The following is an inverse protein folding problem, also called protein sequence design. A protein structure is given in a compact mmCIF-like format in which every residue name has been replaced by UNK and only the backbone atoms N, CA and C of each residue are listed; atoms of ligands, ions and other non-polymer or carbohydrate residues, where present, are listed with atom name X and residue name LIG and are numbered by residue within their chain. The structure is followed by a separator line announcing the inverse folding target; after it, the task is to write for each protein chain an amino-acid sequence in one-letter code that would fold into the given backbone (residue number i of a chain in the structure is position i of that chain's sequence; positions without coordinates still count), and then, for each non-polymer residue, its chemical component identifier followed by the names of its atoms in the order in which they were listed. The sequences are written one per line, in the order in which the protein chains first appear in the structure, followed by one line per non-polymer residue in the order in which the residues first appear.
data_IF_934336045002
#
_entry.id   IF_934336045002
#
_cell.length_a   1.000
_cell.length_b   1.000
_cell.length_c   1.000
_cell.angle_alpha   90.00
_cell.angle_beta   90.00
_cell.angle_gamma   90.00
#
_symmetry.space_group_name_H-M   'P 1'
#
loop_
_entity.id
_entity.type
_entity.pdbx_description
1 polymer ?
#
# COMPACT_ATOMS: atom_id res chain seq x y z
N UNK A 1 2.54 24.06 4.16
CA UNK A 1 2.03 23.04 3.95
C UNK A 1 0.82 22.63 5.02
N UNK A 2 -0.33 21.62 4.70
CA UNK A 2 -0.89 21.01 5.36
C UNK A 2 -0.91 19.52 5.52
N UNK A 3 -0.22 18.93 6.45
CA UNK A 3 -0.16 17.66 7.00
C UNK A 3 -1.76 16.86 6.97
N UNK A 4 -2.98 17.59 6.85
CA UNK A 4 -4.26 17.05 7.37
C UNK A 4 -4.53 16.80 5.68
N UNK A 5 -3.78 17.50 4.75
CA UNK A 5 -4.49 17.49 3.22
C UNK A 5 -3.78 16.21 2.31
N UNK A 6 -2.44 15.94 3.22
CA UNK A 6 -1.54 15.17 2.85
C UNK A 6 -1.74 13.89 3.08
N UNK A 7 -2.08 13.53 4.10
CA UNK A 7 -2.83 12.33 5.04
C UNK A 7 -3.89 12.01 4.21
N UNK A 8 -5.18 12.79 4.07
CA UNK A 8 -6.30 12.91 3.27
C UNK A 8 -5.99 12.39 1.93
N UNK A 9 -5.09 12.97 1.80
CA UNK A 9 -4.81 12.56 0.19
C UNK A 9 -3.79 11.23 -0.13
N UNK A 10 -2.93 10.89 1.03
CA UNK A 10 -2.31 9.51 1.07
C UNK A 10 -3.21 8.46 1.48
N UNK A 11 -4.34 8.61 2.24
CA UNK A 11 -5.45 7.60 2.28
C UNK A 11 -6.49 7.49 1.38
N UNK A 12 -6.26 8.39 0.28
CA UNK A 12 -7.28 8.15 -1.05
C UNK A 12 -6.41 7.26 -1.51
N UNK A 13 -5.09 7.32 -1.72
CA UNK A 13 -4.34 6.63 -2.84
C UNK A 13 -4.06 4.87 -2.09
N UNK A 14 -4.35 5.03 -0.63
CA UNK A 14 -3.92 3.32 0.06
C UNK A 14 -5.56 3.13 -0.39
N UNK A 15 -6.29 3.33 -0.35
CA UNK A 15 -8.02 3.19 -0.68
C UNK A 15 -7.97 2.83 -1.67
N UNK A 16 -7.37 3.59 -2.96
CA UNK A 16 -7.39 3.06 -4.53
C UNK A 16 -6.54 1.66 -4.61
N UNK A 17 -5.39 1.66 -4.54
CA UNK A 17 -4.64 0.12 -4.21
C UNK A 17 -4.86 -1.13 -3.16
N UNK A 18 -6.22 -0.43 -2.54
CA UNK A 18 -6.47 -1.50 -1.84
C UNK A 18 -7.61 -2.14 -2.44
N UNK A 19 -8.44 -1.66 -3.07
CA UNK A 19 -9.74 -1.73 -4.13
C UNK A 19 -8.99 -2.17 -5.35
N UNK A 20 -7.75 -1.85 -5.71
CA UNK A 20 -7.32 -2.62 -6.85
C UNK A 20 -6.39 -3.60 -6.65
N UNK A 21 -6.41 -4.29 -5.68
CA UNK A 21 -6.04 -5.44 -5.02
C UNK A 21 -6.83 -6.35 -4.85
N UNK A 22 -8.53 -5.80 -4.20
CA UNK A 22 -9.47 -6.82 -4.07
C UNK A 22 -9.89 -6.78 -5.62
N UNK A 23 -10.12 -6.21 -6.23
CA UNK A 23 -10.62 -6.28 -7.94
C UNK A 23 -10.05 -7.08 -8.66
N UNK A 24 -8.50 -6.56 -8.84
CA UNK A 24 -7.53 -7.77 -9.58
C UNK A 24 -7.88 -9.37 -9.18
N UNK A 25 -7.65 -9.55 -7.28
CA UNK A 25 -8.06 -10.78 -7.11
C UNK A 25 -9.40 -11.57 -7.73
N UNK A 26 -10.26 -11.03 -7.74
CA UNK A 26 -11.28 -11.35 -8.00
C UNK A 26 -11.58 -11.86 -9.88
N UNK A 27 -10.24 -11.17 -10.46
CA UNK A 27 -10.94 -11.36 -11.81
C UNK A 27 -9.07 -12.19 -12.58
N UNK A 28 -8.31 -12.39 -12.16
CA UNK A 28 -6.88 -12.37 -12.65
C UNK A 28 -6.57 -13.57 -11.46
N UNK A 29 -6.19 -14.62 -12.29
CA UNK A 29 -5.84 -16.17 -11.16
C UNK A 29 -4.10 -15.92 -10.87
N UNK A 30 -3.61 -15.14 -11.88
CA UNK A 30 -2.32 -14.52 -11.18
C UNK A 30 -1.96 -12.83 -10.40
N UNK A 31 -2.80 -12.43 -10.16
CA UNK A 31 -3.47 -11.45 -9.02
C UNK A 31 -2.07 -11.73 -7.50
N UNK A 32 -1.42 -10.73 -7.52
CA UNK A 32 -0.52 -10.83 -6.21
C UNK A 32 -1.40 -10.87 -5.30
N UNK A 33 -0.83 -11.47 -4.02
CA UNK A 33 -2.07 -11.84 -2.83
C UNK A 33 -1.41 -11.03 -1.34
N UNK A 34 -1.58 -9.94 -1.94
CA UNK A 34 -0.74 -8.81 -0.35
C UNK A 34 -1.62 -8.98 0.88
N UNK A 35 -2.87 -9.46 1.03
CA UNK A 35 -3.45 -9.72 1.89
C UNK A 35 -2.63 -10.98 2.74
N UNK A 36 -2.53 -11.84 1.78
CA UNK A 36 -1.97 -12.91 2.92
C UNK A 36 -0.69 -12.65 3.47
N UNK A 37 0.27 -11.96 2.62
CA UNK A 37 1.98 -11.29 3.52
C UNK A 37 0.85 -10.70 4.44
N UNK A 38 0.38 -9.48 4.27
CA UNK A 38 -0.19 -8.76 5.34
C UNK A 38 -1.00 -9.14 6.84
N UNK A 39 -1.97 -10.46 6.50
CA UNK A 39 -2.10 -11.60 7.52
C UNK A 39 -1.07 -12.26 8.09
N UNK A 40 -0.27 -12.62 7.72
CA UNK A 40 0.60 -13.26 8.09
C UNK A 40 1.69 -12.20 8.95
N UNK A 41 2.12 -11.21 8.27
CA UNK A 41 2.79 -10.12 9.28
C UNK A 41 1.73 -9.61 10.81
N UNK A 42 0.56 -9.84 10.35
CA UNK A 42 -0.47 -9.19 11.70
C UNK A 42 0.19 -10.49 12.77
N UNK A 43 -0.20 -11.94 11.93
CA UNK A 43 -0.28 -12.73 13.33
C UNK A 43 1.02 -13.17 13.51
N UNK A 44 2.23 -13.44 13.16
CA UNK A 44 3.95 -12.88 13.28
C UNK A 44 4.04 -11.92 14.24
N UNK A 45 3.52 -10.45 13.79
CA UNK A 45 3.69 -9.54 14.90
C UNK A 45 3.02 -9.88 16.32
N UNK A 46 2.43 -10.30 16.45
CA UNK A 46 1.17 -9.91 17.43
C UNK A 46 2.32 -11.86 18.10
N UNK A 47 2.19 -12.98 18.11
CA UNK A 47 3.22 -13.89 17.95
C UNK A 47 4.69 -13.48 18.94
N UNK A 48 5.27 -12.75 18.51
CA UNK A 48 6.31 -12.05 18.54
C UNK A 48 6.13 -10.67 19.71
N UNK A 49 5.10 -10.27 20.19
CA UNK A 49 4.60 -9.19 21.42
C UNK A 49 4.17 -10.23 22.23
N UNK A 50 4.01 -11.65 22.46
CA UNK A 50 3.41 -12.38 23.30
C UNK A 50 1.67 -12.03 23.13
N UNK A 51 0.90 -11.52 22.29
CA UNK A 51 -0.32 -11.36 22.00
C UNK A 51 -0.97 -12.41 21.56
N UNK A 52 -1.94 -13.00 21.64
CA UNK A 52 -2.90 -14.09 20.93
C UNK A 52 -3.40 -13.01 19.13
N UNK A 53 -2.64 -14.01 18.54
CA UNK A 53 -3.42 -13.19 16.98
C UNK A 53 -4.69 -13.52 17.29
N UNK A 54 -5.51 -12.06 16.52
CA UNK A 54 -6.90 -12.08 16.00
C UNK A 54 -6.88 -13.18 14.63
N UNK A 55 -8.23 -13.43 14.32
CA UNK A 55 -8.36 -14.48 13.12
C UNK A 55 -9.86 -14.23 12.66
N UNK A 56 -9.85 -15.14 11.52
CA UNK A 56 -11.19 -15.01 10.84
C UNK A 56 -11.41 -12.94 10.42
N UNK A 57 -12.28 -12.83 10.39
CA UNK A 57 -13.04 -11.71 10.28
C UNK A 57 -12.04 -10.62 10.94
N UNK A 58 -11.53 -10.39 12.34
CA UNK A 58 -10.64 -9.74 13.22
C UNK A 58 -9.49 -9.68 12.31
N UNK A 59 -8.79 -10.64 12.17
CA UNK A 59 -7.53 -10.71 11.59
C UNK A 59 -7.34 -10.16 10.16
N UNK A 60 -8.57 -10.23 9.46
CA UNK A 60 -8.64 -9.69 8.16
C UNK A 60 -8.96 -7.82 8.23
N UNK A 61 -9.85 -7.66 9.38
CA UNK A 61 -10.37 -5.66 9.39
C UNK A 61 -8.54 -5.27 10.20
N UNK A 62 -7.95 -6.12 11.11
CA UNK A 62 -6.64 -5.91 11.73
C UNK A 62 -5.56 -5.34 10.05
N UNK A 63 -5.68 -6.02 9.53
CA UNK A 63 -4.48 -6.44 8.66
C UNK A 63 -5.19 -5.34 7.45
N UNK A 64 -6.54 -4.76 7.39
CA UNK A 64 -7.08 -4.07 6.12
C UNK A 64 -6.57 -2.27 7.00
N UNK A 65 -6.69 -2.23 8.28
CA UNK A 65 -6.57 -1.23 8.65
C UNK A 65 -5.00 -1.01 9.10
N UNK A 66 -4.21 -1.80 9.53
CA UNK A 66 -2.64 -1.55 9.42
C UNK A 66 -2.15 -1.19 8.12
N UNK A 67 -2.60 -1.58 6.81
CA UNK A 67 -2.15 -1.04 5.44
C UNK A 67 -2.75 -0.09 5.04
N UNK A 68 -4.24 0.67 5.28
CA UNK A 68 -4.47 1.39 5.06
C UNK A 68 -3.45 2.70 6.05
N UNK A 69 -3.32 2.64 7.27
CA UNK A 69 -2.78 3.47 8.01
C UNK A 69 -1.42 3.79 7.37
N UNK A 70 -0.71 2.34 6.95
CA UNK A 70 0.58 2.37 6.34
C UNK A 70 1.41 2.66 5.38
N UNK A 71 -0.18 2.78 4.19
CA UNK A 71 -0.14 3.32 3.50
C UNK A 71 -0.34 4.63 2.98
N UNK A 72 -1.13 4.99 3.98
CA UNK A 72 -1.56 6.46 3.84
C UNK A 72 -0.88 7.26 4.59
N UNK A 73 0.16 6.83 5.85
CA UNK A 73 1.21 7.28 5.92
C UNK A 73 2.32 7.39 4.95
N UNK A 74 2.36 6.68 4.36
CA UNK A 74 3.71 6.36 3.20
C UNK A 74 3.11 7.33 2.42
N UNK A 75 2.11 7.34 1.79
CA UNK A 75 1.60 8.11 0.41
C UNK A 75 1.54 9.98 0.87
N UNK A 76 1.49 9.74 2.02
CA UNK A 76 1.33 11.44 2.38
C UNK A 76 2.73 12.28 2.35
N UNK A 77 3.67 11.84 2.28
CA UNK A 77 5.32 12.02 2.31
C UNK A 77 5.10 12.54 1.05
N UNK A 78 4.00 11.86 -0.44
CA UNK A 78 4.56 12.58 -1.85
C UNK A 78 4.16 14.39 -1.98
N UNK A 79 2.94 14.75 -0.27
CA UNK A 79 2.97 16.17 -0.80
C UNK A 79 4.05 16.78 -0.18
N UNK A 80 5.07 16.36 0.54
CA UNK A 80 5.78 17.24 0.71
C UNK A 80 6.80 17.49 -0.59
N UNK A 81 7.30 18.55 -0.98
CA UNK A 81 8.19 19.27 -2.06
C UNK A 81 7.36 20.02 -2.97
N UNK A 82 8.05 20.73 -3.62
CA UNK A 82 7.37 21.52 -4.92
C UNK A 82 6.40 20.54 -5.76
N UNK A 83 5.33 21.83 -5.65
CA UNK A 83 3.84 20.90 -6.76
C UNK A 83 3.98 20.48 -8.02
N UNK A 84 5.16 20.89 -8.59
CA UNK A 84 5.59 20.96 -9.81
C UNK A 84 5.95 19.38 -10.38
N UNK A 85 6.43 18.91 -9.07
CA UNK A 85 6.95 17.30 -9.09
C UNK A 85 6.15 16.46 -8.83
N UNK A 86 4.62 16.73 -8.41
CA UNK A 86 3.98 15.50 -7.45
C UNK A 86 3.45 14.42 -8.66
N UNK A 87 3.30 14.42 -9.92
CA UNK A 87 3.34 13.27 -10.02
C UNK A 87 4.60 12.29 -10.13
N UNK A 88 5.39 13.04 -10.93
CA UNK A 88 6.63 12.11 -10.75
C UNK A 88 7.20 11.52 -9.61
N UNK A 89 7.29 12.10 -8.12
CA UNK A 89 7.41 11.75 -6.71
C UNK A 89 5.81 11.05 -6.16
N UNK A 90 4.88 10.95 -7.08
CA UNK A 90 3.69 9.83 -6.31
C UNK A 90 3.83 8.76 -7.34
N UNK A 91 4.63 8.28 -8.95
CA UNK A 91 5.07 7.52 -9.43
C UNK A 91 6.25 7.07 -8.70
N UNK A 92 7.32 7.45 -8.25
CA UNK A 92 8.60 7.26 -7.47
C UNK A 92 8.35 6.45 -6.29
N UNK A 93 7.68 6.92 -5.29
CA UNK A 93 6.80 6.72 -4.33
C UNK A 93 6.18 5.12 -4.45
N UNK A 94 5.43 4.96 -4.91
CA UNK A 94 4.23 3.68 -5.96
C UNK A 94 5.12 2.87 -6.32
N UNK A 95 6.15 3.14 -7.01
CA UNK A 95 7.15 2.24 -7.71
C UNK A 95 8.55 1.49 -6.59
N UNK A 96 8.50 2.60 -5.74
CA UNK A 96 9.85 2.15 -4.27
C UNK A 96 8.90 1.27 -3.46
N UNK A 97 7.64 1.40 -2.95
CA UNK A 97 7.03 0.62 -2.48
C UNK A 97 6.91 -0.60 -2.96
N UNK A 98 6.41 -0.74 -4.35
CA UNK A 98 6.04 -2.25 -4.64
C UNK A 98 7.05 -3.03 -4.64
N UNK A 99 8.76 -2.30 -5.13
CA UNK A 99 9.72 -2.93 -5.13
C UNK A 99 10.43 -3.29 -3.68
N UNK A 100 9.73 -2.30 -2.59
CA UNK A 100 9.76 -3.02 -1.00
C UNK A 100 9.12 -3.78 -0.94
N UNK A 101 8.30 -3.95 -1.32
CA UNK A 101 6.82 -5.45 -0.70
C UNK A 101 7.61 -6.76 -1.80
N UNK A 102 8.03 -6.51 -2.74
CA UNK A 102 9.04 -7.61 -3.52
C UNK A 102 10.27 -8.13 -2.58
N UNK A 103 10.85 -6.99 -1.91
CA UNK A 103 12.14 -6.90 -1.44
C UNK A 103 12.30 -7.71 0.05
N UNK A 104 11.21 -6.70 0.39
CA UNK A 104 11.55 -6.67 1.85
C UNK A 104 10.50 -7.99 2.47
N UNK A 105 9.26 -8.62 1.94
CA UNK A 105 8.92 -9.88 2.58
C UNK A 105 9.41 -10.87 2.81
N UNK A 106 10.60 -11.65 2.24
CA UNK A 106 11.70 -12.73 2.64
C UNK A 106 12.22 -12.00 3.75
N UNK A 107 13.19 -10.87 3.82
CA UNK A 107 14.01 -10.98 4.93
C UNK A 107 13.30 -10.39 6.34
N UNK A 108 12.16 -10.25 6.06
CA UNK A 108 10.76 -10.04 7.36
C UNK A 108 10.63 -11.39 7.97
N UNK A 109 11.30 -12.45 6.90
CA UNK A 109 10.76 -13.73 7.22
C UNK A 109 9.15 -14.17 6.75
N UNK A 110 8.41 -13.57 6.44
CA UNK A 110 7.18 -13.10 5.58
C UNK A 110 7.36 -14.43 4.19
N UNK A 111 6.39 -15.39 3.71
CA UNK A 111 5.59 -15.71 2.79
C UNK A 111 5.61 -14.74 1.58
N UNK A 112 6.85 -14.91 0.80
CA UNK A 112 7.12 -14.15 -0.45
C UNK A 112 6.30 -14.73 -1.79
N UNK A 113 5.88 -16.20 -1.91
CA UNK A 113 5.19 -16.76 -2.60
C UNK A 113 3.61 -16.24 -3.36
N UNK A 114 2.95 -15.82 -2.33
CA UNK A 114 1.75 -14.82 -2.51
C UNK A 114 2.00 -13.49 -3.66
N UNK A 115 3.26 -12.98 -3.75
CA UNK A 115 3.29 -11.75 -4.70
C UNK A 115 4.39 -12.06 -5.08
N UNK A 116 5.35 -13.09 -5.08
CA UNK A 116 6.71 -13.12 -5.79
C UNK A 116 6.54 -14.44 -6.71
N UNK A 117 5.35 -15.31 -6.97
CA UNK A 117 5.49 -16.95 -7.35
C UNK A 117 6.21 -16.80 -9.08
N UNK A 118 5.98 -15.25 -9.58
CA UNK A 118 6.06 -15.06 -11.30
C UNK A 118 6.46 -13.77 -11.90
N UNK A 119 7.47 -13.50 -12.46
CA UNK A 119 7.28 -12.02 -13.44
C UNK A 119 5.66 -11.59 -12.97
N UNK A 120 4.92 -12.05 -13.89
CA UNK A 120 3.79 -11.47 -14.28
C UNK A 120 3.06 -10.80 -12.79
N UNK A 121 3.24 -11.58 -11.18
CA UNK A 121 2.91 -11.71 -10.40
C UNK A 121 3.65 -9.93 -9.60
N UNK A 122 5.23 -10.00 -9.99
CA UNK A 122 6.10 -9.25 -9.51
C UNK A 122 5.93 -8.02 -10.42
N UNK A 123 5.58 -7.57 -11.49
CA UNK A 123 5.06 -6.43 -12.49
C UNK A 123 3.82 -6.09 -11.72
N UNK A 124 2.99 -6.58 -11.41
CA UNK A 124 1.92 -6.46 -11.18
C UNK A 124 1.51 -5.70 -9.93
N UNK A 125 2.36 -5.91 -8.95
CA UNK A 125 2.65 -6.05 -7.62
C UNK A 125 2.87 -4.25 -7.35
N UNK A 126 4.50 -4.25 -8.36
CA UNK A 126 4.99 -2.25 -8.79
C UNK A 126 3.72 -2.09 -9.34
N UNK A 127 2.84 -2.13 -10.24
CA UNK A 127 1.96 -2.16 -11.02
C UNK A 127 0.83 -0.84 -10.05
N UNK A 128 0.42 -1.90 -8.98
CA UNK A 128 -0.70 -1.56 -8.16
C UNK A 128 -0.48 -0.81 -7.52
N UNK A 129 1.08 -0.77 -6.61
CA UNK A 129 1.54 0.53 -5.91
C UNK A 129 1.85 1.40 -6.52
N UNK A 130 1.95 2.02 -8.14
CA UNK A 130 2.10 2.87 -8.86
C UNK A 130 1.22 3.65 -8.90
N UNK A 131 -0.18 2.73 -9.60
CA UNK A 131 -1.63 3.05 -9.10
C UNK A 131 -1.64 4.01 -8.00
N UNK A 132 -1.48 3.03 -6.94
CA UNK A 132 -2.01 3.97 -5.53
C UNK A 132 -1.28 4.96 -5.33
N UNK A 133 -0.17 5.06 -5.49
CA UNK A 133 0.96 6.62 -5.76
C UNK A 133 0.74 7.67 -6.35
N UNK A 134 0.26 7.60 -7.79
CA UNK A 134 -0.28 8.43 -8.55
C UNK A 134 -1.71 8.65 -8.29
N UNK A 135 -2.44 7.75 -7.60
CA UNK A 135 -3.95 8.07 -7.01
C UNK A 135 -4.19 9.30 -5.56
N UNK A 136 -2.55 9.07 -5.12
CA UNK A 136 -2.29 9.95 -3.97
C UNK A 136 -2.32 11.17 -4.69
N UNK A 137 -0.93 11.21 -5.61
CA UNK A 137 -0.56 12.40 -5.81
C UNK A 137 -1.58 13.80 -6.54
N UNK A 138 -2.39 12.73 -7.35
CA UNK A 138 -4.10 13.84 -8.16
C UNK A 138 -4.68 14.40 -6.45
N UNK A 139 -5.49 13.53 -5.43
CA UNK A 139 -5.81 14.01 -4.29
C UNK A 139 -5.08 15.04 -3.91
N UNK A 140 -3.67 14.63 -3.45
CA UNK A 140 -3.12 15.66 -2.57
C UNK A 140 -2.96 17.29 -3.37
N UNK A 141 -3.20 17.12 -5.11
CA UNK A 141 -2.84 18.15 -5.98
C UNK A 141 -4.10 18.40 -5.96
N UNK A 142 -5.27 18.02 -5.68
CA UNK A 142 -6.32 18.75 -5.61
C UNK A 142 -6.97 19.27 -4.45
N UNK A 143 -6.57 18.89 -3.24
CA UNK A 143 -6.81 19.52 -2.01
C UNK A 143 -6.22 20.45 -2.06
N UNK A 144 -4.60 20.42 -2.24
CA UNK A 144 -4.05 21.42 -1.62
C UNK A 144 -3.98 22.89 -2.96
N UNK A 145 -4.45 22.86 -3.65
CA UNK A 145 -5.04 23.61 -4.72
C UNK A 145 -6.46 24.30 -4.45
N UNK A 146 -7.65 23.72 -4.00
CA UNK A 146 -9.06 24.09 -3.51
C UNK A 146 -8.91 24.79 -2.58
N UNK A 147 -7.71 24.76 -1.91
CA UNK A 147 -7.98 25.67 -0.28
C UNK A 147 -6.91 26.64 0.04
N UNK A 148 -6.48 27.12 -1.44
CA UNK A 148 -5.75 28.18 -1.27
C UNK A 148 -6.97 29.67 -1.73
#
# INVERSE_FOLDING_TARGET
MDLSKNLLGGLFGAVVLNLVHEAARRIWVDAPQIQEVGEEAVVKTALATGITPPTGNALYGTTLFADLAGNASYFSVIGTGDPKGIWARGAAYGIAAGVGALGLTKPLGLDDRPINRNVRTQILTVAWYTIGGIAAAGAIKILQNKWK
#
